data_IF_665575798388
#
_entry.id   IF_665575798388
#
_cell.length_a   1.000
_cell.length_b   1.000
_cell.length_c   1.000
_cell.angle_alpha   90.00
_cell.angle_beta   90.00
_cell.angle_gamma   90.00
#
_symmetry.space_group_name_H-M   'P 1'
#
loop_
_entity.id
_entity.type
_entity.pdbx_description
1 polymer ?
#
# COMPACT_ATOMS: atom_id res chain seq x y z
N UNK A 1 17.45 -53.61 4.83
CA UNK A 1 18.37 -52.28 4.33
C UNK A 1 17.67 -51.33 5.34
N UNK A 2 18.23 -50.65 6.70
CA UNK A 2 17.96 -49.69 6.82
C UNK A 2 17.78 -48.03 5.82
N UNK A 3 17.02 -48.10 5.68
CA UNK A 3 16.99 -46.25 4.62
C UNK A 3 17.20 -45.16 5.59
N UNK A 4 18.25 -44.92 5.54
CA UNK A 4 18.07 -43.63 6.45
C UNK A 4 17.46 -42.64 5.32
N UNK A 5 16.13 -42.74 6.34
CA UNK A 5 14.89 -41.11 6.09
C UNK A 5 15.76 -39.76 6.78
N UNK A 6 16.08 -39.17 5.98
CA UNK A 6 16.80 -37.65 6.68
C UNK A 6 14.87 -37.45 6.83
N UNK A 7 14.89 -37.38 8.18
CA UNK A 7 13.33 -37.32 8.64
C UNK A 7 12.60 -35.94 8.26
N UNK A 8 11.63 -36.09 7.01
CA UNK A 8 10.81 -35.04 6.57
C UNK A 8 10.33 -34.33 7.68
N UNK A 9 10.14 -32.72 7.89
CA UNK A 9 9.83 -32.46 8.99
C UNK A 9 8.23 -32.47 10.09
N UNK A 10 8.44 -32.99 11.03
CA UNK A 10 6.88 -33.07 11.66
C UNK A 10 6.24 -31.74 11.78
N UNK A 11 4.91 -31.96 11.72
CA UNK A 11 3.97 -30.88 11.55
C UNK A 11 4.65 -29.46 12.35
N UNK A 12 4.71 -30.08 13.78
CA UNK A 12 5.46 -29.07 14.15
C UNK A 12 6.49 -28.29 13.65
N UNK A 13 7.29 -28.84 13.37
CA UNK A 13 8.71 -27.93 13.07
C UNK A 13 8.28 -27.16 11.77
N UNK A 14 7.57 -27.67 10.55
CA UNK A 14 7.10 -27.20 9.98
C UNK A 14 6.02 -25.23 10.26
N UNK A 15 5.39 -25.60 11.12
CA UNK A 15 5.02 -24.93 11.84
C UNK A 15 5.59 -23.58 12.11
N UNK A 16 7.11 -24.21 13.18
CA UNK A 16 7.97 -23.27 13.50
C UNK A 16 8.37 -22.55 12.01
N UNK A 17 8.71 -23.25 11.16
CA UNK A 17 9.36 -22.67 10.02
C UNK A 17 8.59 -21.88 9.40
N UNK A 18 6.98 -21.64 9.38
CA UNK A 18 6.23 -21.24 8.43
C UNK A 18 5.95 -19.66 9.75
N UNK A 19 6.75 -19.50 11.25
CA UNK A 19 6.19 -18.36 11.68
C UNK A 19 7.64 -17.65 11.69
N UNK A 20 8.67 -18.33 11.60
CA UNK A 20 10.27 -17.77 10.91
C UNK A 20 10.14 -17.15 9.63
N UNK A 21 9.51 -17.52 8.93
CA UNK A 21 9.71 -17.33 7.89
C UNK A 21 8.93 -15.90 7.50
N UNK A 22 7.30 -16.11 8.20
CA UNK A 22 6.36 -14.79 8.22
C UNK A 22 6.83 -13.47 8.94
N UNK A 23 7.76 -14.34 10.24
CA UNK A 23 8.80 -12.76 11.08
C UNK A 23 9.19 -11.97 9.63
N UNK A 24 10.15 -13.15 8.97
CA UNK A 24 10.99 -11.81 8.17
C UNK A 24 10.30 -11.59 6.82
N UNK A 25 9.07 -12.25 6.66
CA UNK A 25 8.44 -11.59 5.79
C UNK A 25 7.79 -10.35 5.90
N UNK A 26 7.47 -10.09 7.72
CA UNK A 26 6.53 -9.10 8.14
C UNK A 26 7.31 -8.26 7.79
N UNK A 27 8.90 -8.13 8.93
CA UNK A 27 9.77 -7.28 8.76
C UNK A 27 10.26 -6.79 7.38
N UNK A 28 10.24 -7.30 6.68
CA UNK A 28 10.33 -6.54 5.18
C UNK A 28 9.13 -6.25 4.42
N UNK A 29 8.33 -6.07 4.80
CA UNK A 29 7.06 -5.68 4.28
C UNK A 29 6.98 -4.19 4.63
N UNK A 30 6.69 -3.45 4.05
CA UNK A 30 6.74 -1.78 4.54
C UNK A 30 5.16 -1.26 4.93
N UNK A 31 4.10 -1.50 4.05
CA UNK A 31 2.99 -1.57 4.40
C UNK A 31 2.28 -2.49 5.83
N UNK A 32 3.10 -3.38 5.83
CA UNK A 32 2.52 -3.46 7.47
C UNK A 32 2.63 -2.96 8.97
N UNK A 33 3.77 -2.12 8.43
CA UNK A 33 3.85 -0.99 9.64
C UNK A 33 2.56 -0.04 10.00
N UNK A 34 1.98 -0.08 8.94
CA UNK A 34 0.91 0.81 9.03
C UNK A 34 -0.50 0.24 9.54
N UNK A 35 -0.34 -1.12 9.55
CA UNK A 35 -1.48 -1.93 9.78
C UNK A 35 -1.73 -2.15 11.06
N UNK A 36 -3.14 -2.10 11.43
CA UNK A 36 -3.44 -1.98 12.75
C UNK A 36 -5.14 -2.60 12.59
N UNK A 37 -5.74 -3.07 13.92
CA UNK A 37 -6.62 -3.99 13.64
C UNK A 37 -8.00 -3.04 14.41
N UNK A 38 -7.57 -1.69 14.79
CA UNK A 38 -8.76 -0.68 14.95
C UNK A 38 -9.09 0.23 13.67
N UNK A 39 -10.46 0.87 13.82
CA UNK A 39 -10.42 2.05 12.77
C UNK A 39 -9.57 3.27 12.65
N UNK A 40 -8.57 3.56 13.33
CA UNK A 40 -7.50 4.29 13.60
C UNK A 40 -6.75 4.00 13.41
N UNK A 41 -6.44 3.13 12.17
CA UNK A 41 -4.74 2.77 11.89
C UNK A 41 -5.21 2.93 9.80
N UNK A 42 -4.19 3.24 9.50
CA UNK A 42 -4.30 3.50 8.04
C UNK A 42 -4.70 2.28 7.08
N UNK A 43 -3.95 1.10 7.54
CA UNK A 43 -4.26 -0.36 7.07
C UNK A 43 -5.02 -1.25 8.09
N UNK A 44 -6.46 -0.86 7.62
CA UNK A 44 -6.92 -2.14 8.65
C UNK A 44 -7.29 -3.40 8.39
N UNK A 45 -6.78 -3.98 9.46
CA UNK A 45 -6.65 -5.64 8.87
C UNK A 45 -7.57 -6.65 9.79
N UNK A 46 -8.03 -7.39 8.73
CA UNK A 46 -9.27 -8.29 9.28
C UNK A 46 -9.03 -9.77 9.40
N UNK A 47 -9.37 -10.15 11.16
CA UNK A 47 -8.62 -10.76 10.92
C UNK A 47 -9.92 -11.74 11.58
N UNK A 48 -10.78 -11.44 11.21
CA UNK A 48 -11.91 -12.21 11.46
C UNK A 48 -11.85 -13.72 10.80
N UNK A 49 -11.97 -13.99 9.92
CA UNK A 49 -11.80 -14.76 9.09
C UNK A 49 -10.26 -15.77 9.20
N UNK A 50 -10.84 -17.20 10.18
CA UNK A 50 -9.47 -17.62 10.83
C UNK A 50 -9.68 -18.89 9.96
N UNK A 51 -8.64 -20.36 10.13
CA UNK A 51 -8.95 -21.08 9.53
C UNK A 51 -9.66 -22.11 10.26
N UNK A 52 -10.23 -21.83 10.45
CA UNK A 52 -11.80 -22.58 11.09
C UNK A 52 -12.77 -22.42 11.01
N UNK A 53 -13.24 -20.95 10.47
CA UNK A 53 -14.36 -19.86 9.94
C UNK A 53 -14.28 -19.94 8.73
N UNK A 54 -14.49 -20.85 7.44
CA UNK A 54 -14.43 -20.97 6.20
C UNK A 54 -15.20 -20.03 5.54
N UNK A 55 -14.36 -18.97 4.89
CA UNK A 55 -15.30 -18.21 4.55
C UNK A 55 -14.31 -17.59 2.94
N UNK A 56 -14.90 -17.25 1.24
CA UNK A 56 -14.20 -16.52 0.52
C UNK A 56 -13.82 -14.87 0.33
N UNK A 57 -14.64 -14.54 1.68
CA UNK A 57 -14.87 -13.22 1.57
C UNK A 57 -14.68 -12.27 3.06
N UNK A 58 -14.10 -11.39 3.15
CA UNK A 58 -13.88 -10.68 4.85
C UNK A 58 -14.90 -9.36 4.65
N UNK A 59 -15.88 -8.79 5.50
CA UNK A 59 -16.33 -7.86 5.73
C UNK A 59 -15.87 -6.23 6.30
N UNK A 60 -15.73 -5.29 5.81
CA UNK A 60 -15.10 -3.97 6.50
C UNK A 60 -16.68 -3.24 6.49
N UNK A 61 -16.74 -3.13 7.81
CA UNK A 61 -17.67 -1.16 8.14
C UNK A 61 -17.22 -0.20 8.32
N UNK A 62 -17.56 0.45 7.47
CA UNK A 62 -17.58 1.59 7.78
C UNK A 62 -18.76 2.92 8.00
N UNK A 63 -18.18 3.23 9.23
CA UNK A 63 -19.83 4.05 10.08
C UNK A 63 -19.43 5.75 9.74
N UNK A 64 -20.59 6.06 9.12
CA UNK A 64 -20.55 7.52 9.18
C UNK A 64 -20.97 8.27 10.22
N UNK A 65 -20.10 9.20 9.90
CA UNK A 65 -20.53 10.47 11.56
C UNK A 65 -22.19 10.88 11.06
N UNK A 66 -22.29 11.30 12.53
CA UNK A 66 -24.09 11.65 12.19
C UNK A 66 -24.06 13.32 12.27
N UNK A 67 -25.10 13.55 11.28
CA UNK A 67 -25.09 14.87 10.57
C UNK A 67 -26.00 15.77 11.22
N UNK A 68 -26.87 15.30 12.10
CA UNK A 68 -27.85 16.46 12.63
C UNK A 68 -27.73 16.91 13.69
N UNK A 69 -28.40 18.32 14.04
CA UNK A 69 -28.30 18.87 14.95
C UNK A 69 -28.62 18.63 16.52
N UNK A 70 -29.37 17.49 16.65
CA UNK A 70 -30.23 17.10 17.78
C UNK A 70 -31.55 17.20 17.91
N UNK A 71 -32.06 16.95 19.12
CA UNK A 71 -33.23 17.54 19.75
C UNK A 71 -33.03 18.51 20.97
N UNK A 72 -33.34 20.07 21.20
CA UNK A 72 -32.82 21.26 21.88
C UNK A 72 -34.21 21.33 22.62
N UNK A 73 -33.47 21.47 24.34
CA UNK A 73 -34.84 21.96 25.22
C UNK A 73 -36.17 20.81 25.46
N UNK A 74 -37.34 21.09 25.88
CA UNK A 74 -37.94 20.49 25.98
C UNK A 74 -38.64 19.64 25.13
N UNK A 75 -38.07 19.45 23.59
CA UNK A 75 -39.07 19.15 22.62
C UNK A 75 -38.45 17.38 22.65
N UNK A 76 -39.84 16.59 22.53
CA UNK A 76 -39.30 14.88 22.35
C UNK A 76 -38.38 14.41 21.51
N UNK A 77 -37.51 13.74 22.00
CA UNK A 77 -36.36 12.99 21.03
C UNK A 77 -37.16 11.74 20.47
N UNK A 78 -38.04 11.48 21.01
CA UNK A 78 -39.37 10.08 19.99
C UNK A 78 -39.50 10.66 18.75
N UNK A 79 -39.54 9.70 17.38
CA UNK A 79 -39.18 10.26 16.47
C UNK A 79 -38.40 11.27 15.66
N UNK A 80 -37.62 11.53 16.52
CA UNK A 80 -36.23 12.82 16.04
C UNK A 80 -35.03 12.08 16.06
N UNK A 81 -35.01 10.76 16.14
CA UNK A 81 -33.48 9.84 16.85
C UNK A 81 -33.10 9.87 15.38
N UNK A 82 -31.90 10.19 14.77
CA UNK A 82 -31.07 10.25 13.73
C UNK A 82 -30.22 8.86 13.76
N UNK A 83 -30.53 8.15 12.23
CA UNK A 83 -30.29 6.54 12.49
C UNK A 83 -29.20 6.67 11.86
N UNK A 84 -28.06 5.86 12.51
CA UNK A 84 -26.78 5.46 12.56
C UNK A 84 -26.70 4.70 10.90
N UNK A 85 -25.98 5.39 10.42
CA UNK A 85 -25.52 4.46 8.77
C UNK A 85 -24.21 3.88 9.26
N UNK A 86 -24.08 2.82 8.49
CA UNK A 86 -23.04 1.90 8.29
C UNK A 86 -23.03 1.32 6.98
N UNK A 87 -21.94 1.53 5.81
CA UNK A 87 -21.19 1.01 5.08
C UNK A 87 -20.31 -0.39 4.83
N UNK A 88 -21.15 -1.35 4.23
CA UNK A 88 -20.58 -2.43 4.50
C UNK A 88 -20.16 -3.18 2.97
N UNK A 89 -18.38 -2.78 3.16
CA UNK A 89 -18.03 -3.82 1.98
C UNK A 89 -17.27 -4.63 1.80
N UNK A 90 -17.15 -5.66 0.89
CA UNK A 90 -16.90 -6.98 1.07
C UNK A 90 -15.59 -6.80 -0.35
N UNK A 91 -14.65 -7.51 1.00
CA UNK A 91 -12.71 -7.33 0.51
C UNK A 91 -12.73 -9.57 0.08
N UNK A 92 -12.85 -9.22 -1.22
CA UNK A 92 -12.85 -10.75 -1.55
C UNK A 92 -10.58 -11.35 -1.55
N UNK A 93 -11.19 -12.92 -0.99
CA UNK A 93 -9.92 -13.25 -0.51
C UNK A 93 -8.98 -14.25 -1.97
N UNK A 94 -7.98 -14.33 -2.30
CA UNK A 94 -7.55 -15.30 -2.72
C UNK A 94 -5.76 -15.64 -2.56
N UNK A 95 -5.30 -16.76 -2.77
CA UNK A 95 -4.06 -17.05 -2.53
C UNK A 95 -2.78 -17.40 -3.44
N UNK A 96 -1.61 -16.92 -2.86
CA UNK A 96 -0.27 -16.46 -3.94
C UNK A 96 0.12 -17.38 -3.39
N UNK A 97 0.83 -17.99 -4.40
CA UNK A 97 1.56 -18.91 -4.14
C UNK A 97 2.81 -18.27 -5.18
N UNK A 98 4.64 -18.88 -3.89
CA UNK A 98 5.59 -19.46 -4.64
C UNK A 98 6.27 -20.27 -3.88
N UNK A 99 7.16 -21.14 -5.49
CA UNK A 99 8.51 -21.92 -4.93
C UNK A 99 9.61 -22.00 -5.21
N UNK A 100 10.18 -22.61 -5.42
CA UNK A 100 11.77 -22.69 -5.78
C UNK A 100 12.63 -24.56 -5.87
N UNK A 101 12.52 -24.67 -6.58
CA UNK A 101 13.37 -26.13 -6.78
C UNK A 101 14.59 -26.64 -6.97
N UNK A 102 15.24 -27.49 -6.29
CA UNK A 102 16.49 -27.59 -6.78
C UNK A 102 16.75 -28.45 -7.97
N UNK A 103 17.87 -28.21 -8.59
CA UNK A 103 17.92 -29.00 -9.83
C UNK A 103 18.24 -30.51 -9.76
N UNK A 104 19.39 -30.35 -8.88
CA UNK A 104 20.02 -32.04 -8.33
C UNK A 104 20.13 -31.65 -7.22
N UNK A 105 21.56 -33.12 -6.48
CA UNK A 105 22.39 -32.90 -5.19
C UNK A 105 23.56 -32.78 -6.05
N UNK A 106 23.51 -33.00 -7.02
CA UNK A 106 25.16 -32.33 -7.84
C UNK A 106 25.31 -30.77 -7.83
N UNK A 107 24.45 -30.13 -7.98
CA UNK A 107 23.34 -28.58 -8.16
C UNK A 107 24.13 -28.31 -6.19
N UNK A 108 23.84 -28.59 -6.12
CA UNK A 108 23.58 -28.35 -4.26
C UNK A 108 25.24 -28.69 -4.07
N UNK A 109 25.79 -29.87 -4.30
CA UNK A 109 27.03 -30.08 -3.88
C UNK A 109 28.03 -28.87 -4.52
N UNK A 110 27.79 -28.50 -5.87
CA UNK A 110 28.53 -27.50 -6.25
C UNK A 110 28.28 -26.20 -6.07
N UNK A 111 26.90 -25.80 -5.35
CA UNK A 111 26.47 -24.34 -4.61
C UNK A 111 27.22 -24.05 -2.89
N UNK A 112 28.38 -23.42 -3.24
CA UNK A 112 28.39 -22.31 -2.05
C UNK A 112 27.13 -22.30 -0.99
N UNK A 113 25.94 -22.15 -1.35
CA UNK A 113 24.98 -21.95 -0.73
C UNK A 113 23.90 -22.94 -0.10
N UNK A 114 23.86 -22.66 0.76
CA UNK A 114 22.81 -23.75 1.52
C UNK A 114 21.16 -23.35 1.12
N UNK A 115 20.90 -24.17 -0.02
CA UNK A 115 19.66 -23.81 -0.62
C UNK A 115 18.42 -23.58 0.46
N UNK A 116 18.38 -24.70 1.15
CA UNK A 116 17.24 -24.43 1.79
C UNK A 116 17.21 -23.19 2.73
N UNK A 117 17.82 -22.98 3.29
CA UNK A 117 18.07 -21.56 4.19
C UNK A 117 18.02 -20.56 3.50
N UNK A 118 18.57 -20.18 2.45
CA UNK A 118 18.71 -19.21 1.38
C UNK A 118 17.42 -19.25 0.72
N UNK A 119 16.26 -19.97 0.59
CA UNK A 119 15.34 -20.29 -0.50
C UNK A 119 13.88 -19.33 0.26
N UNK A 120 14.23 -20.29 1.99
CA UNK A 120 13.27 -19.84 2.42
C UNK A 120 13.67 -18.23 3.04
N UNK A 121 14.23 -17.52 2.74
CA UNK A 121 14.64 -16.23 2.85
C UNK A 121 13.92 -15.39 1.73
N UNK A 122 14.35 -15.98 0.27
CA UNK A 122 14.71 -15.01 -0.78
C UNK A 122 12.82 -15.62 -1.05
N UNK A 123 12.55 -16.36 -0.75
CA UNK A 123 10.82 -16.59 -0.79
C UNK A 123 10.31 -15.66 -0.21
N UNK A 124 10.56 -15.91 1.37
CA UNK A 124 10.09 -14.46 2.01
C UNK A 124 10.23 -12.88 1.55
N UNK A 125 11.31 -12.74 1.26
CA UNK A 125 11.21 -11.31 0.77
C UNK A 125 10.70 -11.13 -0.72
N UNK A 126 10.58 -12.21 -1.66
CA UNK A 126 9.32 -12.17 -2.96
C UNK A 126 8.13 -12.22 -2.08
N UNK A 127 7.65 -12.56 -0.81
CA UNK A 127 6.36 -12.34 -0.70
C UNK A 127 5.56 -11.24 -0.47
N UNK A 128 6.76 -10.61 0.43
CA UNK A 128 6.60 -8.68 1.15
C UNK A 128 6.74 -8.27 0.25
N UNK A 129 7.51 -8.28 -1.06
CA UNK A 129 7.55 -7.17 -1.81
C UNK A 129 6.15 -7.47 -2.91
N UNK A 130 5.78 -8.24 -2.89
CA UNK A 130 4.57 -8.53 -3.82
C UNK A 130 3.26 -7.92 -3.03
N UNK A 131 3.34 -8.29 -1.57
CA UNK A 131 2.61 -7.91 -0.80
C UNK A 131 2.41 -6.31 -1.00
N UNK A 132 3.63 -5.17 -0.79
CA UNK A 132 3.49 -4.18 -0.86
C UNK A 132 3.19 -3.36 -2.07
N UNK A 133 3.51 -4.95 -3.37
CA UNK A 133 3.24 -3.80 -4.44
C UNK A 133 2.02 -3.70 -5.48
N UNK A 134 1.10 -4.60 -4.32
CA UNK A 134 -0.28 -4.68 -4.48
C UNK A 134 -1.29 -4.30 -4.04
N UNK A 135 -0.91 -3.90 -2.37
CA UNK A 135 -1.46 -2.67 -1.38
C UNK A 135 -1.28 -1.39 -2.04
N UNK A 136 -0.08 -0.98 -3.02
CA UNK A 136 -0.30 0.10 -3.24
C UNK A 136 -0.45 0.48 -4.80
N UNK A 137 -0.28 -0.78 -5.65
CA UNK A 137 -1.61 -0.50 -6.45
C UNK A 137 -2.99 -0.48 -5.98
N UNK A 138 -3.43 -0.99 -4.93
CA UNK A 138 -4.71 -1.11 -4.81
C UNK A 138 -5.02 0.56 -4.52
N UNK A 139 -4.42 1.01 -3.47
CA UNK A 139 -4.45 2.59 -3.17
C UNK A 139 -4.41 3.75 -4.01
N UNK A 140 -3.34 3.08 -4.95
CA UNK A 140 -3.44 4.07 -6.12
C UNK A 140 -4.20 3.95 -7.32
N UNK A 141 -5.71 2.99 -7.51
CA UNK A 141 -6.43 2.47 -8.07
C UNK A 141 -5.80 2.36 -9.59
N UNK A 142 -4.36 1.69 -9.70
CA UNK A 142 -4.37 0.91 -10.87
C UNK A 142 -3.90 -0.39 -10.85
N UNK A 143 -4.83 -0.81 -11.98
CA UNK A 143 -5.05 -2.86 -11.87
C UNK A 143 -3.64 -3.30 -11.94
N UNK A 144 -3.86 -4.69 -11.55
CA UNK A 144 -2.91 -5.21 -11.72
C UNK A 144 -2.06 -5.62 -12.89
N UNK A 145 -2.76 -5.10 -13.50
CA UNK A 145 -1.66 -5.90 -15.33
C UNK A 145 0.06 -5.19 -15.30
N UNK A 146 -0.96 -4.25 -14.36
CA UNK A 146 0.88 -2.96 -14.34
C UNK A 146 1.48 -3.20 -13.01
N UNK A 147 2.97 -3.07 -13.21
CA UNK A 147 3.85 -2.93 -12.09
C UNK A 147 3.87 -1.81 -11.26
N UNK A 148 4.63 -1.35 -10.21
CA UNK A 148 4.51 0.10 -9.55
C UNK A 148 5.48 0.80 -10.38
N UNK A 149 6.25 0.28 -11.54
CA UNK A 149 7.02 1.68 -12.18
C UNK A 149 5.75 1.95 -13.43
N UNK A 150 4.73 1.21 -13.59
CA UNK A 150 3.73 1.72 -14.75
C UNK A 150 4.23 0.92 -16.58
N UNK A 151 5.25 -0.36 -15.68
CA UNK A 151 5.30 -1.40 -16.94
C UNK A 151 4.48 -2.05 -16.94
N UNK A 152 3.77 -3.01 -18.23
CA UNK A 152 2.86 -4.27 -18.11
C UNK A 152 4.07 -5.59 -17.53
N UNK A 153 2.79 -6.00 -16.80
CA UNK A 153 3.48 -7.14 -15.97
C UNK A 153 3.35 -8.39 -17.44
N UNK A 154 4.55 -9.08 -17.23
CA UNK A 154 4.44 -10.18 -18.48
C UNK A 154 3.80 -11.68 -17.55
N UNK A 155 3.00 -12.26 -18.78
CA UNK A 155 2.33 -13.57 -18.59
C UNK A 155 2.98 -14.57 -18.06
N UNK A 156 2.99 -15.21 -17.66
CA UNK A 156 4.20 -16.78 -17.44
C UNK A 156 4.00 -17.17 -18.47
N UNK A 157 4.92 -18.07 -19.02
CA UNK A 157 4.86 -19.21 -20.04
C UNK A 157 4.38 -20.76 -20.05
N UNK A 158 4.44 -20.41 -18.66
CA UNK A 158 3.82 -22.13 -18.18
C UNK A 158 2.70 -21.93 -17.86
N UNK A 159 1.81 -21.04 -17.18
CA UNK A 159 0.60 -20.87 -16.74
C UNK A 159 -0.23 -20.50 -17.20
N UNK A 160 0.07 -19.08 -18.11
CA UNK A 160 -0.13 -18.07 -18.48
C UNK A 160 -0.76 -17.00 -18.05
N UNK A 161 -0.87 -17.14 -16.94
CA UNK A 161 -1.35 -16.31 -15.43
C UNK A 161 0.16 -15.17 -15.15
N UNK A 162 -0.92 -13.98 -14.53
CA UNK A 162 -0.16 -13.49 -13.86
C UNK A 162 -1.01 -12.59 -12.34
N UNK A 163 -0.29 -11.76 -11.45
CA UNK A 163 -1.00 -10.94 -10.21
C UNK A 163 -2.48 -10.18 -11.08
N UNK A 164 -2.75 -9.92 -11.72
CA UNK A 164 -4.20 -10.01 -12.35
C UNK A 164 -4.93 -10.68 -12.54
N UNK A 165 -4.39 -12.15 -12.24
CA UNK A 165 -5.74 -13.10 -12.20
C UNK A 165 -6.06 -13.83 -10.99
N UNK A 166 -5.99 -12.71 -9.71
CA UNK A 166 -6.39 -12.44 -8.54
C UNK A 166 -7.86 -12.30 -8.65
N UNK A 167 -8.58 -13.26 -7.64
CA UNK A 167 -9.89 -12.91 -7.08
C UNK A 167 -10.36 -11.25 -7.28
N UNK A 168 -9.28 -10.66 -5.86
CA UNK A 168 -9.47 -9.34 -5.64
C UNK A 168 -8.78 -8.49 -6.57
N UNK A 169 -8.31 -9.06 -7.71
CA UNK A 169 -7.82 -8.09 -8.84
C UNK A 169 -8.95 -6.82 -9.19
N UNK A 170 -9.85 -7.54 -9.55
CA UNK A 170 -11.30 -6.91 -10.37
C UNK A 170 -11.93 -5.82 -9.10
N UNK A 171 -11.54 -6.13 -7.76
CA UNK A 171 -12.40 -4.98 -6.65
C UNK A 171 -11.04 -3.42 -6.72
N UNK A 172 -10.42 -3.43 -7.90
CA UNK A 172 -9.21 -2.44 -7.51
C UNK A 172 -10.19 -0.88 -8.76
N UNK A 173 -10.96 -0.39 -7.69
CA UNK A 173 -11.04 0.59 -8.12
C UNK A 173 -10.34 1.80 -8.93
N UNK A 174 -10.40 2.61 -9.46
CA UNK A 174 -9.42 4.13 -10.41
C UNK A 174 -10.09 4.93 -8.80
N UNK A 175 -9.19 6.04 -8.72
CA UNK A 175 -9.29 7.27 -7.74
C UNK A 175 -10.42 8.03 -8.11
N UNK A 176 -11.85 7.92 -7.24
CA UNK A 176 -13.07 9.00 -7.31
C UNK A 176 -12.45 10.13 -7.56
N UNK A 177 -13.72 10.70 -8.36
CA UNK A 177 -13.10 11.98 -8.60
C UNK A 177 -12.78 13.16 -7.90
N UNK A 178 -13.71 12.99 -6.92
CA UNK A 178 -13.50 13.86 -5.75
C UNK A 178 -12.37 13.73 -4.80
N UNK A 179 -11.18 12.40 -5.20
CA UNK A 179 -10.29 12.49 -4.39
C UNK A 179 -9.09 12.24 -5.19
N UNK A 180 -9.52 11.79 -6.68
CA UNK A 180 -7.83 12.42 -7.66
C UNK A 180 -7.93 13.69 -7.53
N UNK A 181 -6.65 14.37 -7.46
CA UNK A 181 -6.04 15.50 -7.46
C UNK A 181 -4.36 15.43 -8.30
N UNK A 182 -4.58 16.49 -8.47
CA UNK A 182 -3.26 16.86 -9.72
C UNK A 182 -2.59 17.86 -9.25
N UNK A 183 -1.26 18.16 -9.33
CA UNK A 183 -0.77 19.53 -9.75
C UNK A 183 -1.00 20.53 -11.08
N UNK A 184 -1.11 21.36 -11.08
CA UNK A 184 -1.09 22.37 -12.32
C UNK A 184 -0.99 23.53 -12.04
N UNK A 185 -0.80 24.39 -13.64
CA UNK A 185 -0.68 25.79 -13.80
C UNK A 185 0.85 26.18 -13.40
N UNK A 186 2.03 25.19 -12.96
CA UNK A 186 3.34 25.69 -12.57
C UNK A 186 4.01 26.54 -13.76
N UNK A 187 4.41 27.27 -13.28
CA UNK A 187 5.28 28.34 -14.08
C UNK A 187 7.12 27.89 -13.95
N UNK A 188 7.15 27.47 -12.34
CA UNK A 188 8.43 27.00 -12.00
C UNK A 188 7.80 25.70 -11.14
N UNK A 189 9.26 25.00 -11.22
CA UNK A 189 8.97 23.72 -10.61
C UNK A 189 8.47 23.91 -8.70
N UNK A 190 7.50 23.10 -8.31
CA UNK A 190 6.89 23.43 -7.09
C UNK A 190 6.01 24.05 -6.83
N UNK A 191 5.55 25.57 -7.59
CA UNK A 191 4.81 26.69 -7.55
C UNK A 191 3.18 26.74 -8.38
N UNK A 192 3.24 25.22 -8.70
CA UNK A 192 1.41 24.66 -9.35
C UNK A 192 0.33 25.03 -7.98
N UNK A 193 -0.53 24.50 -8.23
CA UNK A 193 -1.47 24.47 -7.57
C UNK A 193 -2.44 23.26 -7.66
N UNK A 194 -2.97 22.81 -6.21
CA UNK A 194 -3.55 21.25 -6.86
C UNK A 194 -5.39 21.98 -7.59
N UNK A 195 -5.75 20.93 -8.33
CA UNK A 195 -7.09 21.01 -8.92
C UNK A 195 -7.14 19.65 -9.62
N UNK A 196 -8.41 19.53 -9.95
CA UNK A 196 -9.26 17.94 -10.09
C UNK A 196 -7.89 16.84 -11.03
N UNK A 197 -7.75 15.89 -10.96
CA UNK A 197 -7.46 14.86 -11.64
C UNK A 197 -7.19 14.49 -13.00
N UNK A 198 -6.69 14.99 -13.53
CA UNK A 198 -6.60 14.71 -15.15
C UNK A 198 -4.92 14.51 -15.81
N UNK A 199 -4.60 13.12 -15.16
CA UNK A 199 -3.04 13.06 -15.45
C UNK A 199 -2.46 13.67 -17.02
N UNK A 200 -3.41 13.31 -17.87
CA UNK A 200 -2.86 13.82 -19.50
C UNK A 200 -2.56 15.29 -20.03
N UNK A 201 -3.19 16.28 -18.50
CA UNK A 201 -3.16 17.48 -18.86
C UNK A 201 -1.91 18.20 -18.15
N UNK A 202 -1.20 16.79 -17.25
CA UNK A 202 0.18 17.45 -16.30
C UNK A 202 1.43 18.01 -17.67
N UNK A 203 1.83 18.91 -17.24
CA UNK A 203 3.52 19.43 -17.50
C UNK A 203 4.48 19.12 -16.93
N UNK A 204 5.74 19.17 -17.52
CA UNK A 204 6.90 19.25 -17.05
C UNK A 204 7.04 19.61 -15.56
N UNK A 205 6.71 20.95 -15.32
CA UNK A 205 7.18 21.90 -14.29
C UNK A 205 6.02 21.03 -13.26
N UNK A 206 5.29 20.61 -13.16
CA UNK A 206 4.05 20.53 -12.17
C UNK A 206 4.21 19.25 -11.61
N UNK A 207 5.69 19.69 -10.36
CA UNK A 207 6.40 18.63 -9.74
C UNK A 207 5.67 18.84 -8.22
N UNK A 208 6.15 18.27 -7.28
CA UNK A 208 5.50 18.28 -5.72
C UNK A 208 6.48 19.20 -5.35
N UNK A 209 5.46 19.66 -4.66
CA UNK A 209 6.49 21.12 -3.83
C UNK A 209 5.74 20.94 -2.35
N UNK A 210 6.55 22.00 -1.37
CA UNK A 210 5.67 22.20 0.03
C UNK A 210 4.14 22.36 0.27
N UNK A 211 4.18 23.42 -0.61
CA UNK A 211 2.83 24.60 -0.70
C UNK A 211 1.56 23.26 -1.12
N UNK A 212 1.70 22.44 -1.96
CA UNK A 212 0.90 21.01 -1.93
C UNK A 212 0.71 19.75 -1.45
N UNK A 213 1.30 19.77 -0.31
CA UNK A 213 1.22 19.02 1.01
C UNK A 213 0.37 19.56 1.74
N UNK A 214 0.69 21.45 1.84
CA UNK A 214 -0.71 21.73 3.10
C UNK A 214 -1.70 21.96 2.16
N UNK A 215 -2.11 22.28 0.73
CA UNK A 215 -3.33 22.02 0.38
C UNK A 215 -4.04 21.02 -0.19
N UNK A 216 -3.54 19.53 -0.21
CA UNK A 216 -4.08 18.60 0.02
C UNK A 216 -4.39 18.17 1.40
N UNK A 217 -3.65 18.62 2.42
CA UNK A 217 -4.16 18.43 4.02
C UNK A 217 -5.32 19.03 4.36
N UNK A 218 -5.70 20.60 3.32
CA UNK A 218 -6.69 21.93 3.77
C UNK A 218 -7.75 20.67 2.81
N UNK A 219 -7.88 20.73 2.14
CA UNK A 219 -8.88 19.59 0.66
C UNK A 219 -9.21 18.63 1.70
N UNK A 220 -8.08 17.74 2.56
CA UNK A 220 -8.74 16.28 2.82
C UNK A 220 -9.61 16.66 4.21
N UNK A 221 -9.67 17.82 5.09
CA UNK A 221 -10.53 18.32 6.62
C UNK A 221 -11.19 19.35 5.64
N UNK A 222 -11.53 19.45 4.55
CA UNK A 222 -12.97 20.04 4.59
C UNK A 222 -13.78 18.75 3.74
N UNK A 223 -13.03 17.68 3.31
CA UNK A 223 -13.62 16.83 2.59
C UNK A 223 -13.75 15.75 3.88
N UNK A 224 -13.76 15.90 5.02
CA UNK A 224 -13.83 15.01 6.31
C UNK A 224 -13.14 13.63 6.33
N UNK A 225 -11.72 13.90 5.51
CA UNK A 225 -10.91 12.39 5.48
C UNK A 225 -10.33 12.89 7.08
N UNK A 226 -10.82 11.55 8.07
CA UNK A 226 -10.04 11.57 9.71
C UNK A 226 -9.06 11.32 9.31
N UNK A 227 -7.73 11.88 9.87
CA UNK A 227 -6.75 11.43 10.10
C UNK A 227 -6.21 10.47 11.21
N UNK A 228 -5.32 9.85 11.35
CA UNK A 228 -4.46 8.95 12.03
C UNK A 228 -5.03 9.90 13.83
N UNK A 229 -5.33 9.41 15.05
CA UNK A 229 -5.56 10.31 16.12
C UNK A 229 -4.14 9.51 16.66
N UNK A 230 -3.78 10.37 17.03
CA UNK A 230 -1.90 10.30 17.75
C UNK A 230 -1.87 10.77 19.44
N UNK A 231 -1.18 10.46 20.33
CA UNK A 231 -0.92 10.98 21.71
C UNK A 231 -1.69 12.77 21.82
N UNK A 232 -2.34 13.10 22.54
CA UNK A 232 -2.78 14.69 22.65
C UNK A 232 -3.62 14.76 21.64
N UNK A 233 -4.77 14.02 21.04
CA UNK A 233 -5.50 14.26 20.23
C UNK A 233 -5.26 14.66 18.90
N UNK A 234 -4.16 14.93 18.41
CA UNK A 234 -3.66 15.29 17.44
C UNK A 234 -3.48 14.87 16.42
N UNK A 235 -4.29 14.94 14.96
CA UNK A 235 -4.50 14.20 13.86
C UNK A 235 -3.14 14.21 12.65
N UNK A 236 -2.61 12.92 12.47
CA UNK A 236 -1.59 12.82 11.77
C UNK A 236 -1.89 12.02 10.53
N UNK A 237 -1.29 12.76 9.42
CA UNK A 237 -1.63 11.56 8.16
C UNK A 237 -0.27 11.29 7.18
N UNK A 238 -0.90 9.91 6.76
CA UNK A 238 0.37 9.96 6.18
C UNK A 238 0.44 9.62 4.51
N UNK A 239 1.90 10.56 3.87
CA UNK A 239 1.60 10.50 2.56
C UNK A 239 3.22 9.66 1.73
N UNK A 240 2.88 9.12 0.74
CA UNK A 240 3.81 7.96 0.12
C UNK A 240 3.85 9.11 -0.90
N UNK A 241 5.28 8.67 -0.96
CA UNK A 241 6.17 9.13 -2.19
C UNK A 241 7.01 8.54 -2.61
N UNK A 242 7.49 8.85 -4.08
CA UNK A 242 8.54 7.83 -4.55
C UNK A 242 9.58 8.66 -4.49
N UNK A 243 10.77 7.98 -4.80
CA UNK A 243 12.30 8.41 -4.62
C UNK A 243 12.35 10.08 -4.98
N UNK A 244 11.76 10.03 -6.20
CA UNK A 244 12.46 11.52 -7.38
C UNK A 244 11.34 12.45 -6.76
N UNK A 245 10.00 11.91 -6.48
CA UNK A 245 9.65 12.79 -5.59
C UNK A 245 9.57 13.83 -4.17
N UNK A 246 10.51 12.56 -3.68
CA UNK A 246 10.93 13.20 -2.09
C UNK A 246 12.35 13.72 -2.43
N UNK A 247 12.99 13.38 -3.65
CA UNK A 247 14.00 14.83 -4.15
C UNK A 247 13.42 16.11 -4.82
N UNK A 248 13.02 16.27 -5.45
CA UNK A 248 11.83 17.31 -5.48
C UNK A 248 11.77 18.05 -4.56
N UNK A 249 11.08 17.31 -3.81
CA UNK A 249 10.61 18.10 -2.74
C UNK A 249 11.48 18.84 -1.27
N UNK A 250 12.24 17.70 -1.29
CA UNK A 250 14.09 18.49 -1.34
C UNK A 250 14.49 19.61 -1.48
N UNK A 251 14.47 19.26 -2.93
CA UNK A 251 14.81 20.33 -3.62
C UNK A 251 13.91 21.87 -3.66
N UNK A 252 13.05 21.88 -3.04
CA UNK A 252 11.65 22.93 -3.35
C UNK A 252 12.43 23.99 -2.26
N UNK A 253 12.53 25.27 -3.05
CA UNK A 253 13.24 26.49 -3.06
C UNK A 253 12.29 26.90 -1.21
N UNK A 254 10.48 26.63 -1.23
CA UNK A 254 10.04 27.11 -0.01
C UNK A 254 9.89 26.00 0.84
N UNK A 255 10.62 24.91 0.52
CA UNK A 255 10.87 23.93 1.63
C UNK A 255 12.06 23.40 2.10
N UNK A 256 13.15 24.42 1.43
CA UNK A 256 14.40 24.59 2.06
C UNK A 256 14.97 25.61 2.69
N UNK A 257 13.67 26.80 1.94
CA UNK A 257 13.84 28.39 3.27
C UNK A 257 13.25 27.67 4.40
N UNK A 258 12.39 27.04 4.65
CA UNK A 258 11.82 26.69 5.99
C UNK A 258 12.75 26.14 6.83
N UNK A 259 13.50 24.74 5.98
CA UNK A 259 14.21 24.44 6.89
C UNK A 259 15.65 24.80 7.66
N UNK A 260 16.04 26.03 6.53
CA UNK A 260 16.89 26.72 7.39
C UNK A 260 16.64 27.74 8.14
N UNK A 261 15.73 27.82 7.85
CA UNK A 261 14.93 28.95 9.40
C UNK A 261 14.58 28.74 10.69
N UNK A 262 13.65 27.36 9.89
CA UNK A 262 13.00 26.62 11.71
C UNK A 262 14.19 25.31 12.00
N UNK A 263 14.84 24.66 10.85
CA UNK A 263 15.60 23.83 11.66
C UNK A 263 16.53 23.64 12.37
N UNK A 264 17.08 22.43 13.36
CA UNK A 264 18.17 22.50 13.84
C UNK A 264 19.35 22.46 13.50
N UNK A 265 20.08 23.05 14.33
CA UNK A 265 21.27 23.51 13.29
C UNK A 265 22.26 21.62 13.59
N UNK A 266 23.05 21.44 12.75
CA UNK A 266 24.36 19.74 12.92
C UNK A 266 23.58 19.30 12.54
N UNK A 267 24.00 17.74 12.80
CA UNK A 267 23.87 16.44 12.24
C UNK A 267 22.42 15.95 12.45
N UNK A 268 21.21 16.52 13.68
CA UNK A 268 20.36 16.47 14.04
C UNK A 268 19.50 17.57 12.45
N UNK A 269 19.71 18.16 12.06
CA UNK A 269 18.99 18.45 11.05
C UNK A 269 18.02 17.44 9.98
N UNK A 270 17.29 17.12 9.44
CA UNK A 270 16.54 16.94 8.58
C UNK A 270 17.19 16.71 7.53
N UNK A 271 17.66 18.14 6.64
CA UNK A 271 18.88 18.03 5.22
C UNK A 271 19.96 16.91 5.16
N UNK A 272 20.42 16.51 6.52
CA UNK A 272 22.01 16.08 7.15
C UNK A 272 21.36 14.43 7.47
N UNK A 273 20.30 14.37 8.20
CA UNK A 273 19.69 12.88 9.10
C UNK A 273 19.88 11.81 8.14
N UNK A 274 19.32 12.17 6.67
CA UNK A 274 19.37 11.38 5.91
C UNK A 274 17.93 10.08 6.02
N UNK A 275 16.81 10.96 6.68
CA UNK A 275 15.94 10.02 7.10
C UNK A 275 14.73 10.23 5.55
N UNK A 276 14.25 8.54 5.53
CA UNK A 276 13.40 8.31 4.61
C UNK A 276 12.19 8.82 4.92
N UNK A 277 11.37 9.54 5.85
CA UNK A 277 10.63 10.17 6.73
C UNK A 277 10.66 11.97 6.92
N UNK A 278 9.81 12.85 6.50
CA UNK A 278 9.78 13.87 6.80
C UNK A 278 8.29 14.60 7.39
N UNK A 279 8.26 15.39 8.20
CA UNK A 279 7.20 16.00 8.97
C UNK A 279 6.92 16.96 8.61
N UNK A 280 6.19 17.41 7.78
CA UNK A 280 5.36 18.80 7.41
C UNK A 280 3.56 18.80 7.26
N UNK A 281 4.24 20.02 8.48
CA UNK A 281 2.69 20.68 8.91
C UNK A 281 1.04 19.22 9.44
N UNK A 282 2.35 18.38 10.53
CA UNK A 282 1.01 16.82 10.45
C UNK A 282 1.26 16.31 9.88
N UNK A 283 1.57 16.30 8.58
CA UNK A 283 1.61 15.04 7.45
C UNK A 283 3.01 14.33 7.37
N UNK A 284 3.33 13.05 7.72
CA UNK A 284 4.35 12.41 7.71
C UNK A 284 4.85 11.79 6.73
N UNK A 285 5.27 12.15 5.85
CA UNK A 285 5.41 12.08 4.18
C UNK A 285 7.09 10.78 4.58
N UNK A 286 6.40 9.35 3.45
CA UNK A 286 7.42 8.53 3.63
C UNK A 286 7.53 8.10 2.23
N UNK A 287 8.92 8.09 1.94
CA UNK A 287 9.68 8.00 0.96
C UNK A 287 9.16 6.28 0.58
N UNK A 288 9.09 5.62 -0.95
CA UNK A 288 8.79 4.11 -0.56
C UNK A 288 8.68 3.85 -2.36
N UNK A 289 9.65 3.13 -2.80
CA UNK A 289 10.20 2.71 -4.50
C UNK A 289 8.74 1.98 -5.11
N UNK A 290 8.07 1.18 -4.22
CA UNK A 290 6.60 1.10 -4.55
C UNK A 290 5.51 1.83 -5.03
N UNK A 291 5.84 2.96 -4.71
CA UNK A 291 4.51 4.20 -5.10
C UNK A 291 4.48 4.21 -6.26
N UNK A 292 3.22 4.38 -7.34
CA UNK A 292 2.95 3.91 -8.54
C UNK A 292 3.49 5.19 -9.24
N UNK A 293 4.80 4.98 -10.00
CA UNK A 293 5.06 5.73 -11.22
C UNK A 293 4.41 5.22 -12.83
N UNK A 294 5.07 6.07 -13.47
CA UNK A 294 4.79 6.04 -15.26
C UNK A 294 5.66 5.73 -15.65
N UNK A 295 7.67 6.25 -14.49
CA UNK A 295 8.68 5.62 -15.66
C UNK A 295 9.18 4.43 -16.74
N UNK A 296 8.32 3.41 -16.26
CA UNK A 296 8.70 2.39 -17.14
C UNK A 296 7.38 1.82 -18.30
N UNK A 297 6.53 3.16 -18.34
CA UNK A 297 5.78 2.64 -19.64
C UNK A 297 5.09 3.46 -19.69
N UNK A 298 4.56 4.22 -21.09
CA UNK A 298 3.66 5.11 -21.90
C UNK A 298 2.60 4.74 -21.83
N UNK A 299 1.86 3.56 -21.38
CA UNK A 299 0.49 2.94 -21.82
C UNK A 299 -0.57 3.48 -20.58
N UNK A 300 0.40 4.38 -19.57
CA UNK A 300 -0.61 4.46 -18.03
C UNK A 300 -1.50 5.64 -18.38
N UNK A 301 -1.68 6.22 -19.76
CA UNK A 301 -2.50 7.59 -20.00
C UNK A 301 -1.84 8.95 -19.34
N UNK A 302 -0.52 8.90 -19.23
CA UNK A 302 0.00 10.04 -18.77
C UNK A 302 0.49 11.32 -19.81
N UNK A 303 0.45 12.51 -19.76
CA UNK A 303 1.21 13.08 -20.51
C UNK A 303 2.80 13.43 -20.63
N UNK A 304 3.05 13.33 -19.63
CA UNK A 304 4.48 13.18 -18.91
C UNK A 304 4.74 12.65 -17.67
N UNK A 305 6.13 11.85 -17.65
CA UNK A 305 6.35 10.78 -16.20
C UNK A 305 6.33 11.81 -15.45
N UNK A 306 5.64 10.61 -14.47
CA UNK A 306 5.33 11.58 -13.15
C UNK A 306 5.10 9.94 -12.31
N UNK A 307 4.50 10.43 -10.68
CA UNK A 307 3.95 9.65 -9.92
C UNK A 307 2.75 10.61 -9.31
N UNK A 308 1.93 8.81 -9.17
CA UNK A 308 1.16 9.07 -7.35
C UNK A 308 1.52 9.30 -6.52
N UNK A 309 1.76 10.30 -5.69
CA UNK A 309 2.07 10.07 -4.34
C UNK A 309 0.54 10.14 -3.87
N UNK A 310 0.02 8.91 -2.43
CA UNK A 310 -0.73 8.57 -2.00
C UNK A 310 -0.79 9.20 -0.62
N UNK A 311 -2.00 10.06 -0.42
CA UNK A 311 -2.72 10.88 0.63
C UNK A 311 -3.39 9.83 1.56
N UNK A 312 -3.05 9.55 2.97
CA UNK A 312 -3.72 8.65 3.21
C UNK A 312 -4.13 8.85 5.27
N UNK A 313 -5.34 8.58 5.09
CA UNK A 313 -6.04 8.80 6.24
C UNK A 313 -6.03 7.69 7.30
N UNK A 314 -7.56 7.74 8.22
CA UNK A 314 -7.65 6.62 8.64
C UNK A 314 -8.31 5.48 7.79
N UNK A 315 -8.48 4.23 7.61
CA UNK A 315 -8.62 3.10 7.17
C UNK A 315 -8.67 3.52 5.49
N UNK A 316 -7.52 3.99 5.24
CA UNK A 316 -7.19 3.44 3.70
C UNK A 316 -7.12 2.81 2.94
N UNK A 317 -6.86 1.57 3.56
CA UNK A 317 -7.31 0.22 3.27
C UNK A 317 -7.23 -0.81 3.85
N UNK A 318 -8.06 -1.32 3.32
CA UNK A 318 -8.51 -2.56 3.81
C UNK A 318 -7.71 -3.92 3.76
N UNK A 319 -7.40 -4.73 4.38
CA UNK A 319 -6.44 -6.18 4.62
C UNK A 319 -7.02 -7.22 4.79
N UNK A 320 -7.77 -7.81 3.94
CA UNK A 320 -8.33 -9.32 4.85
C UNK A 320 -6.99 -10.06 4.67
N UNK A 321 -6.66 -10.73 6.12
CA UNK A 321 -5.01 -11.81 6.08
C UNK A 321 -5.84 -13.00 7.09
N UNK A 322 -5.77 -14.31 6.37
CA UNK A 322 -6.30 -15.31 7.05
C UNK A 322 -5.13 -16.12 7.52
N UNK A 323 -4.26 -15.32 8.51
CA UNK A 323 -3.75 -15.82 9.51
C UNK A 323 -2.01 -16.36 8.84
N UNK A 324 -0.90 -17.48 9.46
CA UNK A 324 0.19 -17.65 8.66
C UNK A 324 0.11 -18.24 7.57
N UNK A 325 1.24 -18.24 6.55
CA UNK A 325 1.59 -18.87 5.31
C UNK A 325 1.65 -19.97 5.47
N UNK A 326 1.24 -21.46 4.58
CA UNK A 326 1.83 -22.28 4.76
C UNK A 326 3.03 -22.56 4.22
N UNK A 327 3.94 -23.63 4.84
CA UNK A 327 5.07 -23.77 4.03
C UNK A 327 5.12 -25.25 3.82
N UNK A 328 5.01 -25.96 2.42
CA UNK A 328 5.12 -27.22 2.37
C UNK A 328 6.59 -27.44 1.51
N UNK A 329 7.20 -28.23 2.00
CA UNK A 329 8.36 -29.20 1.42
C UNK A 329 7.89 -30.39 0.29
N UNK A 330 8.58 -30.49 -0.87
CA UNK A 330 8.66 -31.73 -1.20
C UNK A 330 9.75 -32.10 -2.18
N UNK A 331 9.59 -33.40 -1.90
CA UNK A 331 10.95 -33.90 -2.62
C UNK A 331 10.71 -34.79 -4.19
N UNK A 332 10.90 -34.55 -5.06
CA UNK A 332 11.20 -34.91 -6.48
C UNK A 332 12.28 -35.82 -6.87
N UNK A 333 12.00 -36.66 -7.69
CA UNK A 333 12.98 -38.25 -7.79
C UNK A 333 13.96 -38.29 -7.36
N UNK A 334 12.87 -39.27 -6.98
CA UNK A 334 13.47 -40.14 -5.48
C UNK A 334 14.05 -39.85 -4.83
N UNK A 335 13.73 -38.17 -4.30
CA UNK A 335 14.49 -37.65 -3.43
C UNK A 335 16.33 -37.08 -4.36
N UNK A 336 16.19 -36.80 -5.23
CA UNK A 336 17.54 -36.34 -5.79
C UNK A 336 16.96 -34.64 -5.97
N UNK A 337 15.74 -34.30 -5.90
CA UNK A 337 15.54 -32.77 -6.23
C UNK A 337 14.44 -32.25 -4.86
N UNK A 338 14.92 -31.42 -4.22
CA UNK A 338 14.02 -30.53 -3.24
C UNK A 338 13.07 -29.51 -3.44
N UNK A 339 11.99 -29.58 -4.01
CA UNK A 339 11.55 -28.16 -3.43
C UNK A 339 10.72 -27.77 -2.36
N UNK A 340 10.88 -26.32 -2.34
CA UNK A 340 10.12 -25.78 -1.29
C UNK A 340 9.16 -24.60 -1.85
N UNK A 341 7.80 -25.10 -1.33
CA UNK A 341 6.76 -23.93 -1.64
C UNK A 341 6.22 -22.99 -0.44
N UNK A 342 5.51 -22.18 -0.96
CA UNK A 342 4.57 -21.14 0.52
C UNK A 342 3.70 -20.51 -0.51
N UNK A 343 2.45 -20.39 0.47
CA UNK A 343 1.41 -19.81 0.17
C UNK A 343 0.73 -19.16 1.08
N UNK A 344 -0.21 -18.14 0.69
CA UNK A 344 -0.18 -17.22 1.85
C UNK A 344 -1.98 -16.73 1.14
N UNK A 345 -2.84 -16.59 1.93
CA UNK A 345 -4.23 -16.65 1.66
C UNK A 345 -4.50 -14.94 2.05
N UNK A 346 -5.03 -13.88 1.04
CA UNK A 346 -4.84 -12.52 1.54
C UNK A 346 -5.87 -11.65 0.45
N UNK A 347 -6.58 -10.61 1.12
CA UNK A 347 -7.18 -10.01 0.37
C UNK A 347 -6.78 -8.23 0.53
N UNK A 348 -6.74 -7.46 -0.48
CA UNK A 348 -7.18 -5.68 -0.15
C UNK A 348 -8.21 -5.39 -1.17
N UNK A 349 -8.59 -4.48 -0.48
CA UNK A 349 -9.88 -3.08 -1.15
C UNK A 349 -9.59 -1.76 -0.46
N UNK A 350 -9.59 -0.98 -1.64
CA UNK A 350 -9.68 0.33 -1.01
C UNK A 350 -10.95 1.21 -0.88
N UNK A 351 -11.61 1.10 0.47
CA UNK A 351 -12.76 0.95 0.60
C UNK A 351 -13.19 2.65 0.22
N UNK A 352 -14.30 2.37 -0.68
CA UNK A 352 -15.28 2.91 -1.09
C UNK A 352 -16.48 3.70 -0.27
N UNK A 353 -17.33 4.48 -0.15
CA UNK A 353 -18.45 4.80 0.26
C UNK A 353 -19.16 5.42 -0.69
N UNK A 354 -20.66 5.80 -0.74
CA UNK A 354 -21.48 6.57 -1.44
C UNK A 354 -21.88 7.67 -0.43
N UNK A 355 -21.80 8.94 -0.98
CA UNK A 355 -22.09 9.88 0.19
C UNK A 355 -22.89 10.46 -0.39
N UNK A 356 -23.74 10.37 0.86
CA UNK A 356 -25.38 11.00 0.81
C UNK A 356 -25.18 12.73 0.46
N UNK A 357 -23.86 13.26 0.93
CA UNK A 357 -24.13 14.62 0.60
C UNK A 357 -23.63 15.00 -0.39
N UNK A 358 -23.22 14.30 -1.45
CA UNK A 358 -22.35 14.63 -2.88
C UNK A 358 -23.75 13.83 -3.89
N UNK A 359 -23.90 11.80 -3.29
CA UNK A 359 -24.29 11.35 -4.43
C UNK A 359 -23.60 10.84 -5.25
N UNK A 360 -22.34 11.17 -4.86
CA UNK A 360 -21.01 10.31 -5.47
C UNK A 360 -20.56 9.12 -4.70
N UNK A 361 -20.03 8.24 -5.34
CA UNK A 361 -18.97 7.41 -4.72
C UNK A 361 -17.56 8.18 -4.33
N UNK A 362 -17.01 7.90 -3.16
CA UNK A 362 -16.32 8.76 -2.24
C UNK A 362 -14.98 7.73 -2.25
N UNK A 363 -13.58 7.48 -2.21
CA UNK A 363 -12.86 6.93 -1.64
C UNK A 363 -12.86 7.32 0.14
N UNK A 364 -12.49 6.45 0.83
CA UNK A 364 -12.73 6.61 2.25
C UNK A 364 -11.06 7.67 3.09
N UNK A 365 -10.49 6.81 2.73
CA UNK A 365 -9.07 7.28 3.35
C UNK A 365 -8.33 7.80 2.73
N UNK A 366 -8.48 7.82 1.21
CA UNK A 366 -7.05 7.87 0.61
C UNK A 366 -7.55 9.42 -0.85
N UNK A 367 -6.39 9.79 -0.86
CA UNK A 367 -6.60 11.14 -2.09
C UNK A 367 -5.15 10.68 -2.91
N UNK A 368 -5.05 10.78 -4.42
CA UNK A 368 -4.19 10.30 -5.38
C UNK A 368 -3.98 11.39 -5.41
N UNK A 369 -2.94 11.90 -5.71
CA UNK A 369 -2.14 13.42 -6.10
C UNK A 369 -0.84 12.94 -7.16
N UNK A 370 -1.47 13.21 -8.16
CA UNK A 370 -0.59 13.51 -9.72
C UNK A 370 0.46 14.15 -9.82
N UNK A 371 1.90 14.08 -10.13
CA UNK A 371 2.36 15.44 -10.20
C UNK A 371 3.84 14.57 -11.42
N UNK A 372 4.20 15.49 -11.96
CA UNK A 372 5.13 14.91 -12.60
C UNK A 372 6.51 15.29 -12.16
N UNK A 373 7.52 14.36 -12.51
CA UNK A 373 8.68 14.26 -12.29
C UNK A 373 10.10 15.36 -12.12
N UNK A 374 9.59 16.63 -13.33
CA UNK A 374 10.54 17.43 -13.28
C UNK A 374 11.65 17.29 -14.73
N UNK A 375 12.02 18.17 -15.11
CA UNK A 375 13.09 18.14 -16.32
C UNK A 375 14.21 17.15 -16.01
N UNK A 376 14.79 17.67 -14.58
CA UNK A 376 16.10 16.57 -14.01
C UNK A 376 16.35 14.93 -14.31
N UNK A 377 14.84 14.64 -14.29
CA UNK A 377 14.69 12.89 -14.08
C UNK A 377 14.24 12.29 -14.74
N UNK A 378 13.93 13.31 -16.59
CA UNK A 378 13.52 12.85 -17.54
C UNK A 378 15.06 11.84 -17.85
N UNK A 379 14.57 10.30 -18.08
CA UNK A 379 15.85 9.11 -18.21
C UNK A 379 15.75 9.59 -20.04
#
# INVERSE_FOLDING_TARGET
MALTNFAALTEEELTVWSRDFWRVARNASFINQFAGTGPNSMVQRITELTKNEKGARAVITLLADMQEDGTTGDYTLEDNEEALRAYDEVVQLDQLRFANRLAGRMADQRSVVTFRETSRDMLAYAMADRIDQLAFLTMSGVTYDYKTNGAKRAVSGTTGQNLADLEFADDVTAPTANRHLMVTGSSEPGDGQVDAGDPTALTVTDTIGYKHIVQVKAFAKDNYIRGLRGAGNQEVYHMFVTPQQMATLKLDPDFLANVRQAGVRGPSNELFAGTTSLMVDGVMVHEFRHVFSTEGGKDAGWGVPGARALFCGAQALAMADIGLPNMVEKTFDYGNQHGIAIDKIFGFLKPVFNSDYTGDDQDFGVIALDTAYGTEYAP
#
